data_IF_074103060676
#
_entry.id   IF_074103060676
#
_cell.length_a   1.000
_cell.length_b   1.000
_cell.length_c   1.000
_cell.angle_alpha   90.00
_cell.angle_beta   90.00
_cell.angle_gamma   90.00
#
_symmetry.space_group_name_H-M   'P 1'
#
loop_
_entity.id
_entity.type
_entity.pdbx_description
1 polymer ?
#
# COMPACT_ATOMS: atom_id res chain seq x y z
N UNK A 1 -4.22 -21.23 3.85
CA UNK A 1 -3.35 -19.86 3.36
C UNK A 1 -3.07 -19.21 4.58
N UNK A 2 -2.24 -18.63 4.81
CA UNK A 2 -1.44 -18.06 5.96
C UNK A 2 -2.12 -16.09 5.50
N UNK A 3 -3.01 -15.73 6.33
CA UNK A 3 -3.46 -13.99 6.43
C UNK A 3 -2.29 -13.22 6.27
N UNK A 4 -2.04 -12.15 5.48
CA UNK A 4 -0.75 -11.58 5.46
C UNK A 4 -1.56 -10.44 5.78
N UNK A 5 -0.84 -9.35 6.45
CA UNK A 5 -1.56 -8.22 6.99
C UNK A 5 -0.48 -6.51 6.75
N UNK A 6 -0.46 -5.86 5.90
CA UNK A 6 0.85 -4.99 6.06
C UNK A 6 0.39 -3.57 6.73
N UNK A 7 0.68 -3.13 7.76
CA UNK A 7 -0.14 -2.23 8.49
C UNK A 7 0.83 -0.62 8.18
N UNK A 8 0.36 0.64 7.65
CA UNK A 8 0.80 1.78 7.72
C UNK A 8 0.72 2.82 8.48
N UNK A 9 1.90 3.05 9.59
CA UNK A 9 2.13 3.79 10.56
C UNK A 9 1.58 5.43 9.22
N UNK A 10 -0.11 6.23 10.15
CA UNK A 10 -0.35 7.45 9.42
C UNK A 10 0.83 8.56 9.63
N UNK A 11 1.23 8.41 11.18
CA UNK A 11 1.45 9.71 11.51
C UNK A 11 3.23 10.12 10.73
N UNK A 12 4.03 8.75 10.27
CA UNK A 12 5.09 9.02 9.53
C UNK A 12 4.72 8.57 8.19
N UNK A 13 3.78 8.27 7.31
CA UNK A 13 3.08 8.42 6.30
C UNK A 13 3.31 9.65 5.56
N UNK A 14 4.34 9.93 4.44
CA UNK A 14 4.44 11.16 3.70
C UNK A 14 4.11 10.93 2.63
N UNK A 15 2.81 10.93 2.29
CA UNK A 15 2.28 11.04 1.26
C UNK A 15 2.30 11.87 0.13
N UNK A 16 2.79 13.07 0.12
CA UNK A 16 2.86 14.30 -0.41
C UNK A 16 4.15 14.13 -0.77
N UNK A 17 5.26 13.25 -0.15
CA UNK A 17 6.47 13.25 -0.31
C UNK A 17 6.79 12.31 -1.26
N UNK A 18 6.18 10.89 -1.10
CA UNK A 18 6.88 9.85 -2.05
C UNK A 18 5.60 9.75 -3.28
N UNK A 19 4.50 10.09 -3.00
CA UNK A 19 3.58 10.11 -4.04
C UNK A 19 3.36 8.47 -4.13
N UNK A 20 3.12 8.05 -3.46
CA UNK A 20 1.99 6.56 -3.15
C UNK A 20 2.66 5.69 -3.87
N UNK A 21 4.00 5.59 -3.67
CA UNK A 21 4.90 4.36 -4.28
C UNK A 21 4.17 3.06 -3.62
N UNK A 22 3.63 2.85 -2.70
CA UNK A 22 2.62 1.22 -2.09
C UNK A 22 2.01 0.98 -3.32
N UNK A 23 1.23 2.22 -3.45
CA UNK A 23 -0.40 2.14 -4.61
C UNK A 23 0.62 1.84 -5.83
N UNK A 24 1.55 2.03 -6.36
CA UNK A 24 2.24 2.36 -7.85
C UNK A 24 3.26 1.11 -7.68
N UNK A 25 3.50 0.43 -6.86
CA UNK A 25 4.74 -0.64 -6.91
C UNK A 25 4.39 -1.71 -6.50
N UNK A 26 2.88 -2.26 -5.94
CA UNK A 26 2.66 -3.16 -5.17
C UNK A 26 1.99 -3.82 -6.13
N UNK A 27 2.68 -5.15 -6.18
CA UNK A 27 2.47 -6.16 -7.26
C UNK A 27 0.72 -6.76 -7.03
N UNK A 28 0.31 -6.82 -6.29
CA UNK A 28 -1.27 -7.30 -5.75
C UNK A 28 -1.64 -5.90 -6.58
N UNK A 29 -1.89 -4.59 -6.29
CA UNK A 29 -2.38 -3.35 -6.65
C UNK A 29 -2.32 -4.30 -8.59
N UNK A 30 -0.92 -3.91 -8.75
CA UNK A 30 -1.32 -3.68 -10.05
C UNK A 30 -1.78 -4.96 -10.79
N UNK A 31 -1.85 -6.22 -10.39
CA UNK A 31 -2.46 -7.24 -10.57
C UNK A 31 -4.57 -6.59 -10.61
N UNK A 32 -4.88 -6.08 -9.73
CA UNK A 32 -6.17 -5.46 -9.90
C UNK A 32 -6.79 -5.71 -8.46
N UNK A 33 -5.93 -6.70 -8.19
CA UNK A 33 -6.18 -6.73 -6.10
C UNK A 33 -6.20 -5.53 -5.41
N UNK A 34 -7.55 -5.56 -4.69
CA UNK A 34 -7.86 -4.79 -3.76
C UNK A 34 -6.90 -4.68 -2.09
N UNK A 35 -5.66 -4.45 -2.38
CA UNK A 35 -4.61 -4.64 -1.16
C UNK A 35 -4.42 -3.57 -0.51
N UNK A 36 -4.96 -2.19 -0.97
CA UNK A 36 -4.50 -0.88 -0.53
C UNK A 36 -6.06 0.23 -1.02
N UNK A 37 -6.54 0.11 0.49
CA UNK A 37 -7.69 0.59 0.69
C UNK A 37 -7.21 2.12 1.11
N UNK A 38 -7.49 3.05 0.84
CA UNK A 38 -7.03 4.44 0.93
C UNK A 38 -8.05 5.22 2.18
#
# INVERSE_FOLDING_TARGET
>A
MPLRIAVVDKDRCQPKKCGHECVKYCPKVRTGDETIVI
#
